data_IF_276058667333
#
_entry.id   IF_276058667333
#
_cell.length_a   1.000
_cell.length_b   1.000
_cell.length_c   1.000
_cell.angle_alpha   90.00
_cell.angle_beta   90.00
_cell.angle_gamma   90.00
#
_symmetry.space_group_name_H-M   'P 1'
#
loop_
_entity.id
_entity.type
_entity.pdbx_description
1 polymer ?
#
# COMPACT_ATOMS: atom_id res chain seq x y z
N UNK A 1 -27.77 -14.27 -18.71
CA UNK A 1 -27.05 -13.16 -18.16
C UNK A 1 -25.73 -13.65 -17.91
N UNK A 2 -24.48 -13.29 -18.49
CA UNK A 2 -23.43 -13.34 -18.18
C UNK A 2 -22.51 -12.80 -17.70
N UNK A 3 -22.08 -12.93 -17.28
CA UNK A 3 -20.81 -11.63 -16.21
C UNK A 3 -19.49 -12.28 -16.10
N UNK A 4 -18.65 -11.34 -17.23
CA UNK A 4 -17.14 -11.54 -17.28
C UNK A 4 -16.49 -10.50 -16.25
N UNK A 5 -15.97 -11.43 -15.01
CA UNK A 5 -14.45 -10.32 -14.59
C UNK A 5 -13.27 -10.38 -14.84
N UNK A 6 -12.49 -9.20 -14.98
CA UNK A 6 -11.62 -8.97 -15.89
C UNK A 6 -10.48 -8.27 -14.59
N UNK A 7 -9.43 -8.29 -14.34
CA UNK A 7 -8.37 -8.25 -13.13
C UNK A 7 -7.33 -8.48 -13.73
N UNK A 8 -6.25 -7.08 -13.43
CA UNK A 8 -4.80 -7.09 -14.26
C UNK A 8 -4.18 -6.01 -13.51
N UNK A 9 -3.03 -5.28 -13.92
CA UNK A 9 -2.65 -4.51 -13.39
C UNK A 9 -1.50 -3.78 -14.62
N UNK A 10 -2.03 -3.93 -16.03
CA UNK A 10 -1.98 -3.93 -17.64
C UNK A 10 -3.08 -2.23 -17.95
N UNK A 11 -3.07 -1.82 -18.65
CA UNK A 11 -3.97 -0.92 -19.34
C UNK A 11 -4.72 -1.81 -20.42
N UNK A 12 -3.97 -3.20 -20.71
CA UNK A 12 -5.18 -4.20 -21.63
C UNK A 12 -5.38 -5.23 -20.60
N UNK A 13 -6.69 -6.11 -20.41
CA UNK A 13 -7.16 -7.02 -19.69
C UNK A 13 -7.90 -8.05 -21.07
N UNK A 14 -7.29 -9.33 -20.73
CA UNK A 14 -8.19 -10.64 -22.11
C UNK A 14 -7.61 -11.39 -20.91
N UNK A 15 -8.83 -12.47 -21.78
CA UNK A 15 -8.92 -13.62 -20.76
C UNK A 15 -9.85 -14.73 -22.01
N UNK A 16 -9.10 -15.82 -22.19
CA UNK A 16 -10.04 -17.08 -23.31
C UNK A 16 -11.08 -17.34 -22.20
N UNK A 17 -11.99 -18.27 -23.00
CA UNK A 17 -13.28 -18.89 -22.16
C UNK A 17 -13.18 -20.08 -23.22
N UNK A 18 -13.55 -21.19 -22.03
CA UNK A 18 -13.71 -22.60 -23.14
C UNK A 18 -14.92 -23.24 -21.93
N UNK A 19 -15.59 -23.64 -22.49
CA UNK A 19 -16.74 -23.54 -24.16
C UNK A 19 -16.68 -22.19 -24.81
N UNK A 20 -16.61 -22.01 -25.86
CA UNK A 20 -16.49 -20.72 -26.70
C UNK A 20 -18.29 -20.07 -26.34
N UNK A 21 -18.01 -18.33 -26.06
CA UNK A 21 -19.28 -17.77 -25.80
C UNK A 21 -20.62 -17.97 -26.97
N UNK A 22 -21.39 -18.55 -26.71
CA UNK A 22 -22.43 -18.68 -28.18
C UNK A 22 -23.08 -17.07 -27.99
N UNK A 23 -23.02 -16.58 -29.18
CA UNK A 23 -23.16 -15.26 -29.08
C UNK A 23 -24.68 -14.58 -30.44
N UNK A 24 -25.60 -14.40 -29.95
CA UNK A 24 -26.83 -14.03 -31.55
C UNK A 24 -26.02 -12.24 -32.49
N UNK A 25 -26.60 -12.39 -33.73
CA UNK A 25 -26.26 -11.53 -34.19
C UNK A 25 -26.47 -10.15 -34.20
N UNK A 26 -27.33 -10.16 -32.53
CA UNK A 26 -27.37 -8.66 -32.40
C UNK A 26 -27.23 -8.72 -30.61
N UNK A 27 -26.44 -9.57 -30.05
CA UNK A 27 -25.86 -9.27 -28.92
C UNK A 27 -25.28 -8.11 -28.66
N UNK A 28 -25.56 -7.90 -27.36
CA UNK A 28 -24.80 -6.69 -26.78
C UNK A 28 -23.89 -6.95 -25.52
N UNK A 29 -22.76 -6.20 -25.62
CA UNK A 29 -21.94 -6.47 -24.45
C UNK A 29 -22.12 -4.68 -23.67
N UNK A 30 -22.19 -5.03 -22.47
CA UNK A 30 -22.41 -3.37 -21.59
C UNK A 30 -21.23 -3.92 -20.13
N UNK A 31 -20.74 -2.61 -20.13
CA UNK A 31 -19.52 -2.53 -18.99
C UNK A 31 -20.48 -2.31 -17.79
N UNK A 32 -20.76 -3.13 -16.50
CA UNK A 32 -21.60 -3.37 -15.43
C UNK A 32 -20.48 -2.40 -14.53
N UNK A 33 -19.30 -2.39 -14.58
CA UNK A 33 -18.52 -1.48 -13.47
C UNK A 33 -17.09 -1.66 -13.34
N UNK A 34 -16.15 -0.62 -13.75
CA UNK A 34 -14.53 -0.79 -13.59
C UNK A 34 -14.17 0.26 -12.91
N UNK A 35 -13.75 -0.45 -12.13
CA UNK A 35 -12.31 -0.44 -10.71
C UNK A 35 -11.08 -0.03 -11.04
N UNK A 36 -10.18 0.99 -10.66
CA UNK A 36 -8.50 1.28 -10.71
C UNK A 36 -8.68 1.32 -9.40
N UNK A 37 -7.53 0.65 -9.39
CA UNK A 37 -6.82 0.48 -8.38
C UNK A 37 -5.40 0.83 -8.55
N UNK A 38 -5.25 2.68 -9.10
CA UNK A 38 -3.81 3.12 -9.63
C UNK A 38 -3.62 3.63 -7.97
N UNK A 39 -3.05 2.82 -7.55
CA UNK A 39 -1.79 3.15 -5.98
C UNK A 39 -0.96 3.26 -6.71
N UNK A 40 -0.51 5.07 -6.32
CA UNK A 40 1.08 5.00 -7.03
C UNK A 40 1.69 4.89 -5.52
N UNK A 41 2.72 3.67 -5.69
CA UNK A 41 3.57 3.28 -4.11
C UNK A 41 4.11 4.55 -3.54
N UNK A 42 4.10 4.59 -2.48
CA UNK A 42 4.47 5.60 -1.75
C UNK A 42 5.71 4.94 -1.13
N UNK A 43 6.14 3.57 -0.81
CA UNK A 43 7.02 3.07 -0.42
C UNK A 43 7.52 2.22 -1.27
N UNK A 44 8.99 2.51 -1.78
CA UNK A 44 9.80 2.16 -2.95
C UNK A 44 10.82 1.51 -2.21
N UNK A 45 11.72 0.99 -2.86
CA UNK A 45 13.07 0.05 -2.82
C UNK A 45 14.00 1.57 -2.29
N UNK A 46 14.16 2.28 -2.96
CA UNK A 46 14.66 3.60 -2.71
C UNK A 46 14.29 4.66 -1.08
N UNK A 47 13.10 4.30 -0.70
CA UNK A 47 12.56 4.77 0.67
C UNK A 47 11.77 3.85 1.65
N UNK A 48 12.33 2.57 1.76
CA UNK A 48 11.31 1.41 2.26
C UNK A 48 12.09 0.62 3.81
N UNK A 49 12.93 2.00 4.36
CA UNK A 49 13.52 1.49 5.82
C UNK A 49 13.56 2.47 6.84
N UNK A 50 13.21 2.01 8.07
CA UNK A 50 13.45 2.64 8.79
C UNK A 50 14.60 2.32 10.12
N UNK A 51 14.88 2.94 10.83
CA UNK A 51 16.03 2.80 11.80
C UNK A 51 15.55 3.62 13.12
N UNK A 52 15.83 2.61 14.33
CA UNK A 52 15.36 2.86 14.94
C UNK A 52 17.62 2.90 16.06
N UNK A 53 17.70 4.11 16.47
CA UNK A 53 19.12 4.35 16.90
C UNK A 53 18.23 5.05 18.81
N UNK A 54 19.04 3.81 19.63
CA UNK A 54 19.17 4.02 20.95
C UNK A 54 20.10 3.56 21.58
N UNK A 55 20.55 4.46 22.70
CA UNK A 55 21.67 4.07 23.40
C UNK A 55 21.23 3.19 24.88
N UNK A 56 21.66 1.98 24.69
CA UNK A 56 21.95 1.22 26.13
C UNK A 56 23.46 0.99 26.95
N UNK A 57 23.38 1.20 27.74
CA UNK A 57 25.46 0.67 28.69
C UNK A 57 26.03 1.58 27.96
N UNK A 58 25.84 2.70 27.76
CA UNK A 58 26.30 4.08 26.65
C UNK A 58 27.61 3.19 25.25
N UNK A 59 26.51 2.51 24.89
CA UNK A 59 26.81 1.85 23.41
C UNK A 59 25.54 1.98 22.95
N UNK A 60 26.10 3.04 21.57
CA UNK A 60 24.50 3.04 20.67
C UNK A 60 24.68 1.90 19.61
N UNK A 61 23.03 1.61 19.92
CA UNK A 61 22.61 0.42 19.34
C UNK A 61 21.69 0.96 18.03
N UNK A 62 22.00 0.57 16.77
CA UNK A 62 19.99 0.68 15.81
C UNK A 62 19.97 -0.57 15.49
N UNK A 63 18.47 -0.56 15.24
CA UNK A 63 17.64 -2.00 14.23
C UNK A 63 17.05 -1.15 13.30
N UNK A 64 16.83 -1.39 12.22
CA UNK A 64 16.76 -1.30 10.68
C UNK A 64 15.38 -1.77 10.46
N UNK A 65 14.70 -1.90 10.03
CA UNK A 65 13.13 -2.45 9.47
C UNK A 65 13.25 -2.23 8.27
N UNK A 66 12.47 -3.30 7.36
CA UNK A 66 12.35 -2.75 5.83
C UNK A 66 10.47 -2.98 6.00
N UNK A 67 10.12 -1.79 5.32
CA UNK A 67 8.87 -1.64 4.54
C UNK A 67 9.12 -2.48 3.25
N UNK A 68 8.14 -3.51 3.56
CA UNK A 68 7.62 -3.93 1.74
C UNK A 68 7.24 -3.16 0.97
N UNK A 69 7.55 -2.93 -0.26
CA UNK A 69 7.05 -2.29 -1.21
C UNK A 69 5.60 -2.08 -1.31
N UNK A 70 5.13 -1.05 -1.66
CA UNK A 70 3.35 -0.67 -1.92
C UNK A 70 3.30 0.84 -1.58
N UNK A 71 1.62 1.00 -1.51
CA UNK A 71 0.90 2.02 -0.82
C UNK A 71 0.24 1.46 0.24
N UNK A 72 0.50 2.57 0.99
CA UNK A 72 0.17 2.46 2.41
C UNK A 72 -0.06 3.78 3.00
N UNK A 73 -1.42 3.70 3.88
CA UNK A 73 -2.35 5.07 4.22
C UNK A 73 -1.44 5.44 5.83
N UNK A 74 -1.00 6.52 6.41
CA UNK A 74 -0.36 7.26 6.87
C UNK A 74 -0.58 6.41 8.35
N UNK A 75 -1.90 5.81 8.60
CA UNK A 75 -2.12 5.60 10.04
C UNK A 75 -1.94 3.97 9.65
N UNK A 76 -1.78 3.29 8.69
CA UNK A 76 -1.00 2.01 8.34
C UNK A 76 0.27 1.32 8.84
N UNK A 77 1.10 2.94 8.42
CA UNK A 77 2.43 3.03 8.78
C UNK A 77 3.07 3.45 10.31
N UNK A 78 2.07 4.24 10.62
CA UNK A 78 2.25 4.46 11.84
C UNK A 78 2.10 3.34 12.79
N UNK A 79 0.55 2.41 12.67
CA UNK A 79 0.39 1.07 13.54
C UNK A 79 2.02 0.65 13.19
N UNK A 80 2.28 -0.21 12.30
CA UNK A 80 3.26 -0.65 12.15
C UNK A 80 4.28 -0.49 12.99
N UNK A 81 4.88 0.67 12.90
CA UNK A 81 6.09 1.20 13.78
C UNK A 81 5.69 1.26 14.98
N UNK A 82 4.67 1.77 15.56
CA UNK A 82 4.16 1.40 16.88
C UNK A 82 4.26 -0.39 17.77
N UNK A 83 3.89 -1.34 16.93
CA UNK A 83 4.42 -2.04 17.01
C UNK A 83 5.58 -2.88 17.01
N UNK A 84 6.52 -2.06 16.63
CA UNK A 84 8.32 -2.56 16.40
C UNK A 84 8.44 -1.68 17.38
N UNK A 85 7.62 -0.58 18.18
CA UNK A 85 8.22 0.34 19.27
C UNK A 85 7.44 -0.34 20.75
N UNK A 86 6.89 -1.78 20.50
CA UNK A 86 6.12 -2.04 21.98
C UNK A 86 6.89 -2.11 23.03
N UNK A 87 7.93 -2.28 22.92
CA UNK A 87 8.67 -2.83 23.96
C UNK A 87 9.53 -1.42 24.73
N UNK A 88 9.13 -0.44 24.10
CA UNK A 88 9.49 1.31 24.25
C UNK A 88 8.78 2.15 24.91
N UNK A 89 8.72 2.97 26.28
CA UNK A 89 7.78 3.79 26.50
C UNK A 89 7.75 5.12 25.29
N UNK A 90 8.14 4.55 24.30
CA UNK A 90 7.93 6.12 22.70
C UNK A 90 6.96 6.10 22.68
N UNK A 91 6.53 7.23 22.36
CA UNK A 91 4.74 7.93 22.13
C UNK A 91 5.76 8.23 20.62
N UNK A 92 5.23 7.58 19.44
CA UNK A 92 5.00 7.89 18.33
C UNK A 92 3.66 8.05 17.72
N UNK A 93 4.16 9.57 16.69
CA UNK A 93 3.04 9.98 15.34
C UNK A 93 3.21 10.56 14.50
N UNK A 94 2.37 9.53 13.45
CA UNK A 94 2.52 10.24 12.15
C UNK A 94 1.41 10.31 11.33
N UNK A 95 1.52 11.75 11.05
CA UNK A 95 0.38 12.87 10.49
C UNK A 95 0.53 13.43 9.50
N UNK A 96 -0.49 13.87 8.47
CA UNK A 96 -0.18 15.06 7.46
C UNK A 96 -0.79 16.31 8.07
N UNK A 97 0.15 16.95 7.49
CA UNK A 97 -0.23 18.79 8.04
C UNK A 97 -0.99 19.06 6.37
N UNK A 98 -2.80 19.03 6.36
CA UNK A 98 -3.28 19.24 5.63
C UNK A 98 -3.11 20.96 4.82
N UNK A 99 -2.69 21.87 5.77
CA UNK A 99 -1.87 23.09 5.21
C UNK A 99 -0.92 22.81 4.10
N UNK A 100 0.19 22.01 4.28
CA UNK A 100 1.50 21.98 3.84
C UNK A 100 1.73 20.83 2.83
N UNK A 101 1.07 20.04 2.75
CA UNK A 101 0.48 18.69 2.12
C UNK A 101 1.96 17.69 2.68
N UNK A 102 2.74 18.18 3.98
CA UNK A 102 3.49 17.53 4.10
C UNK A 102 3.05 16.04 5.25
N UNK A 103 4.04 15.43 5.24
CA UNK A 103 3.86 13.98 6.64
C UNK A 103 4.90 14.66 7.69
N UNK A 104 4.18 14.83 9.17
CA UNK A 104 4.77 15.06 9.94
C UNK A 104 4.91 14.04 10.73
N UNK A 105 6.35 13.39 11.70
CA UNK A 105 6.84 12.91 12.31
C UNK A 105 7.22 13.60 13.61
N UNK A 106 6.35 12.90 14.55
CA UNK A 106 6.93 13.07 16.06
C UNK A 106 7.17 11.68 16.97
N UNK A 107 7.92 11.88 17.91
CA UNK A 107 8.94 10.95 18.49
C UNK A 107 9.42 11.43 20.48
N UNK A 108 8.90 10.52 20.76
CA UNK A 108 9.05 11.57 22.48
C UNK A 108 9.42 10.07 23.26
#
# INVERSE_FOLDING_TARGET
MCTITLTGNSSELSCDFFPPIEVSKNAKICLLGFQTNNSIPNVNEKCNKICFTYSNDNKMNSDTYVIPTGSYELNEIEAAIKRLLHNTDTLFELRADNNTLKCTMFCS
#
